data_IF_550577897290
#
_entry.id   IF_550577897290
#
_cell.length_a   1.000
_cell.length_b   1.000
_cell.length_c   1.000
_cell.angle_alpha   90.00
_cell.angle_beta   90.00
_cell.angle_gamma   90.00
#
_symmetry.space_group_name_H-M   'P 1'
#
loop_
_entity.id
_entity.type
_entity.pdbx_description
1 polymer ?
2 branched ?
3 non-polymer ?
4 non-polymer ?
5 non-polymer ?
6 water ?
#
# COMPACT_ATOMS: atom_id res chain seq x y z
N UNK A 1 0.85 15.32 -22.33
CA UNK A 1 -0.10 15.29 -21.17
C UNK A 1 -1.46 15.80 -21.63
N UNK A 2 -2.58 15.34 -21.04
CA UNK A 2 -3.89 15.91 -21.35
C UNK A 2 -4.07 17.26 -20.62
N UNK A 3 -3.96 18.35 -21.36
CA UNK A 3 -4.05 19.69 -20.79
C UNK A 3 -5.37 19.93 -20.06
N UNK A 4 -6.44 19.24 -20.45
CA UNK A 4 -7.75 19.52 -19.79
C UNK A 4 -7.82 18.84 -18.40
N UNK A 5 -6.93 17.90 -18.08
CA UNK A 5 -6.89 17.20 -16.77
C UNK A 5 -6.00 17.97 -15.76
N UNK A 6 -5.12 18.87 -16.21
CA UNK A 6 -4.15 19.61 -15.35
C UNK A 6 -4.96 20.32 -14.25
N UNK A 7 -4.52 20.22 -13.00
CA UNK A 7 -5.08 21.00 -11.84
C UNK A 7 -4.34 22.33 -11.83
N UNK A 8 -5.05 23.46 -11.75
CA UNK A 8 -4.43 24.81 -11.89
C UNK A 8 -4.35 25.45 -10.50
N UNK A 9 -5.46 25.46 -9.76
CA UNK A 9 -5.56 26.07 -8.41
C UNK A 9 -6.28 25.09 -7.48
N UNK A 10 -5.52 24.38 -6.65
CA UNK A 10 -6.04 23.37 -5.70
C UNK A 10 -6.44 24.09 -4.42
N UNK A 11 -7.72 24.06 -4.00
CA UNK A 11 -8.13 24.68 -2.75
C UNK A 11 -7.26 24.21 -1.58
N UNK A 12 -6.97 25.13 -0.67
CA UNK A 12 -6.33 24.86 0.63
C UNK A 12 -4.82 24.91 0.57
N UNK A 13 -4.23 25.24 -0.59
CA UNK A 13 -2.76 25.45 -0.72
C UNK A 13 -2.44 26.95 -0.69
N UNK A 14 -1.48 27.39 0.13
CA UNK A 14 -1.12 28.82 0.29
C UNK A 14 -0.09 29.22 -0.78
N UNK A 15 0.68 28.27 -1.30
CA UNK A 15 1.63 28.45 -2.41
C UNK A 15 1.26 27.47 -3.52
N UNK A 16 1.50 27.84 -4.77
CA UNK A 16 1.21 27.00 -5.94
C UNK A 16 2.37 26.04 -6.13
N UNK A 17 2.10 24.78 -6.52
CA UNK A 17 3.18 23.80 -6.67
C UNK A 17 4.21 24.26 -7.71
N UNK A 18 5.46 23.88 -7.49
CA UNK A 18 6.59 23.97 -8.45
C UNK A 18 6.43 22.93 -9.56
N UNK A 19 5.46 22.04 -9.45
CA UNK A 19 5.29 20.87 -10.37
C UNK A 19 3.89 20.89 -10.97
N UNK A 20 3.79 20.29 -12.15
CA UNK A 20 2.49 20.05 -12.85
C UNK A 20 1.81 18.84 -12.18
N UNK A 21 0.49 18.89 -12.03
CA UNK A 21 -0.28 17.75 -11.50
C UNK A 21 -1.59 17.63 -12.26
N UNK A 22 -2.03 16.39 -12.48
CA UNK A 22 -3.26 16.07 -13.28
C UNK A 22 -4.22 15.23 -12.44
N UNK A 23 -5.51 15.46 -12.66
CA UNK A 23 -6.64 14.66 -12.14
C UNK A 23 -7.67 14.45 -13.28
N UNK A 24 -7.97 13.18 -13.56
CA UNK A 24 -8.94 12.76 -14.58
C UNK A 24 -9.13 11.25 -14.48
N UNK A 25 -9.34 10.57 -15.60
CA UNK A 25 -9.83 9.18 -15.64
C UNK A 25 -9.01 8.37 -16.62
N UNK A 26 -8.54 7.21 -16.15
CA UNK A 26 -7.91 6.18 -17.01
C UNK A 26 -8.95 5.12 -17.35
N UNK A 27 -9.00 4.71 -18.62
CA UNK A 27 -9.95 3.66 -19.08
C UNK A 27 -9.41 2.31 -18.60
N UNK A 28 -10.16 1.66 -17.70
CA UNK A 28 -9.92 0.26 -17.35
C UNK A 28 -10.62 -0.66 -18.34
N UNK A 29 -10.85 -1.91 -17.95
CA UNK A 29 -11.54 -2.89 -18.81
C UNK A 29 -13.03 -2.51 -18.90
N UNK A 30 -13.67 -2.92 -19.99
CA UNK A 30 -15.12 -2.71 -20.18
C UNK A 30 -15.49 -1.25 -20.09
N UNK A 31 -16.40 -0.92 -19.19
CA UNK A 31 -16.94 0.44 -18.95
C UNK A 31 -16.35 1.04 -17.66
N UNK A 32 -15.18 0.57 -17.20
CA UNK A 32 -14.57 1.10 -15.94
C UNK A 32 -13.81 2.41 -16.18
N UNK A 33 -14.04 3.42 -15.33
CA UNK A 33 -13.32 4.72 -15.33
C UNK A 33 -12.61 4.93 -13.98
N UNK A 34 -11.30 4.76 -13.99
CA UNK A 34 -10.45 4.81 -12.77
C UNK A 34 -9.89 6.22 -12.63
N UNK A 35 -10.33 6.93 -11.60
CA UNK A 35 -9.86 8.29 -11.29
C UNK A 35 -8.38 8.26 -10.86
N UNK A 36 -7.55 8.98 -11.61
CA UNK A 36 -6.10 9.14 -11.32
C UNK A 36 -5.83 10.57 -10.84
N UNK A 37 -4.71 10.70 -10.12
CA UNK A 37 -4.10 11.97 -9.65
C UNK A 37 -2.59 11.80 -9.76
N UNK A 38 -2.01 12.48 -10.74
CA UNK A 38 -0.61 12.34 -11.20
C UNK A 38 0.12 13.60 -10.76
N UNK A 39 1.23 13.42 -10.04
CA UNK A 39 2.09 14.53 -9.51
C UNK A 39 3.51 14.34 -10.04
N UNK A 40 3.98 15.25 -10.89
CA UNK A 40 5.28 15.07 -11.58
C UNK A 40 6.39 15.35 -10.56
N UNK A 41 7.56 14.74 -10.77
CA UNK A 41 8.75 14.96 -9.92
C UNK A 41 8.97 16.47 -9.73
N UNK A 42 9.24 16.87 -8.49
CA UNK A 42 9.64 18.25 -8.13
C UNK A 42 11.01 18.54 -8.77
N UNK A 43 11.74 17.51 -9.18
CA UNK A 43 13.11 17.64 -9.75
C UNK A 43 13.20 16.84 -11.05
N UNK A 44 13.40 17.52 -12.19
CA UNK A 44 13.65 16.84 -13.48
C UNK A 44 12.56 15.78 -13.76
N UNK A 45 11.26 16.18 -13.89
CA UNK A 45 10.20 15.22 -14.18
C UNK A 45 10.45 14.44 -15.48
N UNK A 46 10.94 15.13 -16.50
CA UNK A 46 11.15 14.57 -17.85
C UNK A 46 11.89 13.23 -17.73
N UNK A 47 12.78 13.10 -16.74
CA UNK A 47 13.68 11.91 -16.61
C UNK A 47 13.47 11.14 -15.30
N UNK A 48 12.72 11.68 -14.33
CA UNK A 48 12.38 11.00 -13.05
C UNK A 48 11.50 9.78 -13.36
N UNK A 49 11.61 8.68 -12.58
CA UNK A 49 10.77 7.50 -12.80
C UNK A 49 9.27 7.82 -12.70
N UNK A 50 8.45 6.98 -13.35
CA UNK A 50 6.98 6.96 -13.14
C UNK A 50 6.68 5.86 -12.14
N UNK A 51 5.91 6.20 -11.11
CA UNK A 51 5.65 5.32 -9.93
C UNK A 51 4.14 5.26 -9.74
N UNK A 52 3.57 4.13 -10.10
CA UNK A 52 2.19 3.76 -9.71
C UNK A 52 2.12 3.56 -8.18
N UNK A 53 1.14 4.17 -7.54
CA UNK A 53 0.77 3.86 -6.13
C UNK A 53 -0.67 3.33 -6.01
N UNK A 54 -0.83 2.15 -5.40
CA UNK A 54 -2.14 1.55 -5.04
C UNK A 54 -2.24 1.36 -3.53
N UNK A 55 -3.26 1.93 -2.91
CA UNK A 55 -3.75 1.49 -1.58
C UNK A 55 -4.58 0.20 -1.73
N UNK A 56 -4.89 -0.45 -0.61
CA UNK A 56 -5.46 -1.81 -0.60
C UNK A 56 -6.94 -1.80 -0.31
N UNK A 57 -7.33 -2.47 0.80
CA UNK A 57 -8.74 -2.72 1.17
C UNK A 57 -9.04 -4.21 1.18
N UNK A 58 -9.56 -4.80 0.07
CA UNK A 58 -9.91 -4.04 -1.13
C UNK A 58 -11.03 -2.99 -0.99
N UNK A 59 -10.97 -1.97 -1.84
CA UNK A 59 -11.95 -0.88 -1.93
C UNK A 59 -11.50 0.41 -1.27
N UNK A 60 -10.23 0.54 -0.89
CA UNK A 60 -9.67 1.76 -0.25
C UNK A 60 -8.97 2.65 -1.30
N UNK A 61 -9.11 3.96 -1.15
CA UNK A 61 -8.69 4.97 -2.15
C UNK A 61 -7.18 5.23 -2.04
N UNK A 62 -6.45 5.13 -3.16
CA UNK A 62 -5.05 5.59 -3.32
C UNK A 62 -4.86 7.07 -2.96
N UNK A 63 -5.93 7.86 -2.86
CA UNK A 63 -5.85 9.29 -2.47
C UNK A 63 -5.54 9.41 -0.97
N UNK A 64 -5.75 8.35 -0.19
CA UNK A 64 -5.28 8.24 1.23
C UNK A 64 -3.76 8.33 1.25
N UNK A 65 -3.11 7.57 0.38
CA UNK A 65 -1.66 7.64 0.10
C UNK A 65 -1.21 9.07 -0.15
N UNK A 66 -1.84 9.78 -1.09
CA UNK A 66 -1.47 11.16 -1.44
C UNK A 66 -1.63 12.04 -0.19
N UNK A 67 -2.85 12.15 0.34
CA UNK A 67 -3.21 13.19 1.34
C UNK A 67 -2.75 12.86 2.77
N UNK A 68 -2.36 11.62 3.10
CA UNK A 68 -2.01 11.26 4.51
C UNK A 68 -0.69 10.48 4.59
N UNK A 69 -0.15 9.97 3.50
CA UNK A 69 1.08 9.14 3.60
C UNK A 69 2.27 9.89 2.99
N UNK A 70 2.41 9.85 1.66
CA UNK A 70 3.64 10.32 0.97
C UNK A 70 3.35 11.24 -0.23
N UNK A 71 2.19 11.88 -0.29
CA UNK A 71 1.89 12.86 -1.35
C UNK A 71 2.65 14.17 -1.16
N UNK A 72 2.66 15.06 -2.18
CA UNK A 72 3.42 16.31 -2.15
C UNK A 72 2.93 17.33 -1.10
N UNK A 73 1.68 17.16 -0.70
CA UNK A 73 0.98 17.91 0.36
C UNK A 73 -0.01 16.98 1.06
N UNK A 74 -0.28 17.30 2.32
CA UNK A 74 -0.99 16.44 3.30
C UNK A 74 -2.11 17.28 3.90
N UNK A 75 -3.28 16.69 4.03
CA UNK A 75 -4.47 17.37 4.60
C UNK A 75 -4.17 17.56 6.10
N UNK A 76 -4.57 18.70 6.63
CA UNK A 76 -4.49 19.02 8.08
C UNK A 76 -5.81 18.63 8.75
N UNK A 77 -5.84 18.54 10.09
CA UNK A 77 -7.05 18.12 10.81
C UNK A 77 -8.32 18.97 10.58
N UNK A 78 -8.17 20.22 10.12
CA UNK A 78 -9.32 21.09 9.76
C UNK A 78 -10.03 20.54 8.52
N UNK A 79 -9.37 19.70 7.71
CA UNK A 79 -9.94 19.14 6.47
C UNK A 79 -10.09 20.19 5.38
N UNK A 80 -9.31 21.27 5.47
CA UNK A 80 -9.39 22.44 4.55
C UNK A 80 -7.95 22.72 4.08
N UNK A 81 -7.03 22.87 5.02
CA UNK A 81 -5.63 23.24 4.72
C UNK A 81 -4.88 22.02 4.20
N UNK A 82 -4.14 22.19 3.12
CA UNK A 82 -3.06 21.27 2.70
C UNK A 82 -1.72 21.90 3.06
N UNK A 83 -0.78 21.12 3.59
CA UNK A 83 0.58 21.62 3.90
C UNK A 83 1.56 20.78 3.10
N UNK A 84 2.57 21.43 2.53
CA UNK A 84 3.61 20.75 1.73
C UNK A 84 4.33 19.73 2.64
N UNK A 85 4.67 18.60 2.03
CA UNK A 85 5.30 17.41 2.65
C UNK A 85 6.77 17.43 2.26
N UNK A 86 7.70 17.70 3.21
CA UNK A 86 9.13 17.70 2.88
C UNK A 86 9.66 16.31 2.51
N UNK A 87 8.87 15.24 2.70
CA UNK A 87 9.32 13.84 2.44
C UNK A 87 8.50 13.22 1.31
N UNK A 88 7.79 14.05 0.54
CA UNK A 88 6.97 13.59 -0.61
C UNK A 88 7.83 12.73 -1.52
N UNK A 89 7.30 11.57 -1.88
CA UNK A 89 7.89 10.65 -2.89
C UNK A 89 7.97 11.36 -4.24
N UNK A 90 7.16 12.40 -4.46
CA UNK A 90 7.21 13.19 -5.72
C UNK A 90 8.41 14.16 -5.69
N UNK A 91 9.20 14.22 -4.62
CA UNK A 91 10.48 14.98 -4.69
C UNK A 91 11.35 14.41 -5.81
N UNK A 92 11.31 13.09 -6.06
CA UNK A 92 12.25 12.41 -7.02
C UNK A 92 11.48 11.50 -7.98
N UNK A 93 10.15 11.60 -8.05
CA UNK A 93 9.40 10.65 -8.90
C UNK A 93 8.13 11.31 -9.43
N UNK A 94 7.70 10.87 -10.60
CA UNK A 94 6.35 11.17 -11.15
C UNK A 94 5.40 10.11 -10.59
N UNK A 95 4.55 10.50 -9.65
CA UNK A 95 3.76 9.54 -8.84
C UNK A 95 2.30 9.56 -9.32
N UNK A 96 1.82 8.38 -9.70
CA UNK A 96 0.45 8.15 -10.19
C UNK A 96 -0.38 7.49 -9.09
N UNK A 97 -1.19 8.26 -8.39
CA UNK A 97 -2.16 7.69 -7.43
C UNK A 97 -3.41 7.32 -8.23
N UNK A 98 -3.77 6.03 -8.22
CA UNK A 98 -4.91 5.47 -8.99
C UNK A 98 -5.95 4.88 -8.03
N UNK A 99 -7.15 5.48 -8.01
CA UNK A 99 -8.36 4.93 -7.33
C UNK A 99 -8.87 3.70 -8.11
N UNK A 100 -8.74 2.53 -7.49
CA UNK A 100 -8.88 1.20 -8.14
C UNK A 100 -9.28 0.16 -7.10
N UNK A 101 -10.20 -0.78 -7.45
CA UNK A 101 -10.87 -0.83 -8.75
C UNK A 101 -12.04 0.17 -8.87
N UNK A 102 -12.91 -0.03 -9.88
CA UNK A 102 -14.09 0.83 -10.15
C UNK A 102 -15.01 0.91 -8.93
N UNK A 103 -15.49 2.12 -8.66
CA UNK A 103 -16.40 2.42 -7.54
C UNK A 103 -15.63 2.95 -6.33
N UNK A 104 -14.30 2.84 -6.34
CA UNK A 104 -13.46 3.30 -5.20
C UNK A 104 -13.24 4.81 -5.36
N UNK A 105 -13.57 5.59 -4.33
CA UNK A 105 -13.40 7.06 -4.34
C UNK A 105 -14.21 7.70 -5.46
N UNK A 106 -13.54 8.20 -6.49
CA UNK A 106 -14.19 8.89 -7.63
C UNK A 106 -14.22 7.99 -8.87
N UNK A 107 -13.68 6.77 -8.75
CA UNK A 107 -13.71 5.79 -9.85
C UNK A 107 -15.15 5.28 -10.01
N UNK A 108 -15.54 4.92 -11.21
CA UNK A 108 -16.91 4.44 -11.52
C UNK A 108 -16.84 3.59 -12.79
N UNK A 109 -17.99 3.02 -13.14
CA UNK A 109 -18.24 2.39 -14.46
C UNK A 109 -19.63 2.83 -14.93
N UNK A 110 -19.90 2.79 -16.24
CA UNK A 110 -21.22 3.16 -16.79
C UNK A 110 -22.25 2.12 -16.31
N UNK A 111 -21.95 0.82 -16.45
CA UNK A 111 -22.89 -0.27 -16.05
C UNK A 111 -23.02 -0.28 -14.52
N UNK A 112 -22.16 0.47 -13.81
CA UNK A 112 -22.26 0.70 -12.34
C UNK A 112 -22.28 -0.66 -11.61
N UNK A 113 -21.60 -1.66 -12.17
CA UNK A 113 -21.46 -3.02 -11.60
C UNK A 113 -20.08 -3.15 -10.97
N UNK A 114 -19.99 -3.11 -9.64
CA UNK A 114 -18.70 -2.94 -8.91
C UNK A 114 -18.20 -4.26 -8.29
N UNK A 115 -18.77 -5.41 -8.64
CA UNK A 115 -18.32 -6.73 -8.16
C UNK A 115 -17.13 -7.20 -9.02
N UNK A 116 -16.00 -7.53 -8.38
CA UNK A 116 -14.77 -7.83 -9.13
C UNK A 116 -13.91 -8.83 -8.37
N UNK A 117 -12.75 -9.18 -8.92
CA UNK A 117 -11.82 -10.19 -8.34
C UNK A 117 -10.39 -9.87 -8.74
N UNK A 118 -9.43 -10.60 -8.19
CA UNK A 118 -7.98 -10.29 -8.33
C UNK A 118 -7.57 -10.24 -9.82
N UNK A 119 -8.06 -11.16 -10.67
CA UNK A 119 -7.61 -11.32 -12.07
C UNK A 119 -8.16 -10.16 -12.91
N UNK A 120 -9.40 -9.77 -12.63
CA UNK A 120 -10.07 -8.65 -13.33
C UNK A 120 -9.46 -7.29 -12.91
N UNK A 121 -8.99 -7.17 -11.66
CA UNK A 121 -8.45 -5.89 -11.15
C UNK A 121 -7.08 -5.68 -11.81
N UNK A 122 -6.28 -6.74 -11.86
CA UNK A 122 -5.00 -6.78 -12.60
C UNK A 122 -5.23 -6.33 -14.06
N UNK A 123 -6.21 -6.94 -14.75
CA UNK A 123 -6.39 -6.71 -16.22
C UNK A 123 -6.82 -5.27 -16.45
N UNK A 124 -7.74 -4.78 -15.63
CA UNK A 124 -8.29 -3.41 -15.66
C UNK A 124 -7.16 -2.43 -15.33
N UNK A 125 -6.43 -2.66 -14.23
CA UNK A 125 -5.26 -1.80 -13.85
C UNK A 125 -4.27 -1.78 -15.03
N UNK A 126 -4.07 -2.92 -15.71
CA UNK A 126 -3.13 -3.03 -16.85
C UNK A 126 -3.63 -2.14 -18.00
N UNK A 127 -4.93 -2.16 -18.26
CA UNK A 127 -5.54 -1.35 -19.34
C UNK A 127 -5.50 0.13 -18.94
N UNK A 128 -5.69 0.47 -17.68
CA UNK A 128 -5.57 1.87 -17.23
C UNK A 128 -4.12 2.36 -17.44
N UNK A 129 -3.13 1.53 -17.12
CA UNK A 129 -1.70 1.86 -17.37
C UNK A 129 -1.49 2.16 -18.86
N UNK A 130 -2.01 1.32 -19.76
CA UNK A 130 -1.94 1.56 -21.23
C UNK A 130 -2.60 2.91 -21.57
N UNK A 131 -3.77 3.18 -20.99
CA UNK A 131 -4.48 4.48 -21.18
C UNK A 131 -3.61 5.64 -20.71
N UNK A 132 -2.86 5.47 -19.60
CA UNK A 132 -2.00 6.52 -19.00
C UNK A 132 -0.93 6.95 -20.01
N UNK A 133 -0.32 5.95 -20.65
CA UNK A 133 0.81 6.14 -21.58
C UNK A 133 0.33 6.69 -22.94
N UNK A 134 -0.95 6.53 -23.27
CA UNK A 134 -1.60 7.18 -24.44
C UNK A 134 -1.84 8.65 -24.12
N UNK A 135 -2.18 8.99 -22.87
CA UNK A 135 -2.45 10.40 -22.45
C UNK A 135 -1.12 11.11 -22.15
N UNK A 136 -0.10 10.34 -21.75
CA UNK A 136 1.22 10.86 -21.32
C UNK A 136 2.29 10.10 -22.09
N UNK A 137 2.32 10.24 -23.45
CA UNK A 137 3.23 9.46 -24.26
C UNK A 137 4.68 9.88 -24.02
N UNK A 138 4.88 11.10 -23.49
CA UNK A 138 6.21 11.66 -23.11
C UNK A 138 6.80 10.93 -21.90
N UNK A 139 6.03 10.04 -21.26
CA UNK A 139 6.47 9.28 -20.06
C UNK A 139 6.61 7.78 -20.37
N UNK A 140 6.36 7.36 -21.62
CA UNK A 140 6.49 5.93 -22.06
C UNK A 140 7.89 5.37 -21.79
N UNK A 141 8.94 6.20 -21.85
CA UNK A 141 10.35 5.71 -21.89
C UNK A 141 10.96 5.74 -20.48
N UNK A 142 10.44 6.61 -19.60
CA UNK A 142 10.86 6.70 -18.18
C UNK A 142 10.72 5.32 -17.52
N UNK A 143 11.60 5.07 -16.54
CA UNK A 143 11.58 3.89 -15.64
C UNK A 143 10.22 3.84 -14.94
N UNK A 144 9.57 2.68 -14.99
CA UNK A 144 8.24 2.46 -14.37
C UNK A 144 8.44 1.59 -13.13
N UNK A 145 7.78 1.97 -12.05
CA UNK A 145 7.78 1.24 -10.77
C UNK A 145 6.32 1.07 -10.36
N UNK A 146 5.97 -0.16 -9.96
CA UNK A 146 4.63 -0.53 -9.44
C UNK A 146 4.71 -0.66 -7.92
N UNK A 147 3.97 0.16 -7.19
CA UNK A 147 4.09 0.22 -5.71
C UNK A 147 2.71 0.29 -5.08
N UNK A 148 2.62 -0.16 -3.85
CA UNK A 148 1.36 -0.07 -3.09
C UNK A 148 1.50 -0.68 -1.72
N UNK A 149 0.38 -0.74 -1.02
CA UNK A 149 0.29 -1.02 0.43
C UNK A 149 -0.80 -2.07 0.70
N UNK A 150 -0.70 -2.93 1.63
CA UNK A 150 -1.74 -3.78 2.28
C UNK A 150 -2.28 -4.77 1.25
N UNK A 151 -3.52 -4.77 0.82
CA UNK A 151 -4.02 -5.68 -0.26
C UNK A 151 -3.28 -5.44 -1.60
N UNK A 152 -2.62 -4.30 -1.83
CA UNK A 152 -1.79 -4.11 -3.04
C UNK A 152 -0.63 -5.12 -3.07
N UNK A 153 -0.41 -5.85 -1.97
CA UNK A 153 0.45 -7.06 -1.93
C UNK A 153 0.01 -8.13 -2.93
N UNK A 154 -1.28 -8.09 -3.31
CA UNK A 154 -1.90 -8.95 -4.36
C UNK A 154 -2.00 -8.14 -5.65
N UNK A 155 -2.62 -6.96 -5.59
CA UNK A 155 -2.77 -6.06 -6.77
C UNK A 155 -1.44 -5.95 -7.55
N UNK A 156 -0.31 -5.71 -6.87
CA UNK A 156 0.95 -5.26 -7.55
C UNK A 156 1.65 -6.43 -8.24
N UNK A 157 1.93 -7.58 -7.59
CA UNK A 157 2.55 -8.71 -8.29
C UNK A 157 1.65 -9.28 -9.42
N UNK A 158 0.32 -9.31 -9.25
CA UNK A 158 -0.61 -9.75 -10.33
C UNK A 158 -0.54 -8.74 -11.48
N UNK A 159 -0.59 -7.44 -11.18
CA UNK A 159 -0.47 -6.40 -12.24
C UNK A 159 0.90 -6.55 -12.90
N UNK A 160 1.99 -6.66 -12.11
CA UNK A 160 3.39 -6.77 -12.59
C UNK A 160 3.55 -7.89 -13.64
N UNK A 161 2.99 -9.07 -13.39
CA UNK A 161 3.05 -10.23 -14.33
C UNK A 161 2.40 -9.84 -15.66
N UNK A 162 1.33 -9.04 -15.66
CA UNK A 162 0.71 -8.57 -16.93
C UNK A 162 1.65 -7.55 -17.60
N UNK A 163 2.24 -6.64 -16.84
CA UNK A 163 3.11 -5.53 -17.36
C UNK A 163 4.41 -6.10 -17.94
N UNK A 164 4.95 -7.18 -17.39
CA UNK A 164 6.26 -7.71 -17.83
C UNK A 164 6.15 -8.33 -19.25
N UNK A 165 4.93 -8.49 -19.76
CA UNK A 165 4.66 -9.08 -21.11
C UNK A 165 4.42 -7.96 -22.14
N UNK A 166 4.12 -6.73 -21.71
CA UNK A 166 4.02 -5.55 -22.62
C UNK A 166 5.39 -4.89 -22.75
N UNK A 167 6.14 -5.06 -23.87
CA UNK A 167 7.48 -4.51 -23.95
C UNK A 167 7.45 -2.98 -24.08
N UNK A 168 6.30 -2.37 -24.42
CA UNK A 168 6.16 -0.89 -24.47
C UNK A 168 6.27 -0.26 -23.06
N UNK A 169 6.24 -1.05 -21.99
CA UNK A 169 6.28 -0.49 -20.62
C UNK A 169 7.64 -0.78 -20.00
N UNK A 170 8.30 0.27 -19.49
CA UNK A 170 9.72 0.17 -19.05
C UNK A 170 9.74 -0.26 -17.58
N UNK A 171 9.25 -1.46 -17.28
CA UNK A 171 9.17 -1.97 -15.89
C UNK A 171 10.58 -2.19 -15.33
N UNK A 172 10.89 -1.56 -14.19
CA UNK A 172 12.22 -1.73 -13.52
C UNK A 172 12.03 -2.40 -12.16
N UNK A 173 10.91 -2.16 -11.46
CA UNK A 173 10.66 -2.86 -10.19
C UNK A 173 9.27 -2.65 -9.61
N UNK A 174 9.07 -3.21 -8.42
CA UNK A 174 7.90 -3.04 -7.61
C UNK A 174 8.27 -2.97 -6.14
N UNK A 175 7.49 -2.28 -5.34
CA UNK A 175 7.68 -2.18 -3.89
C UNK A 175 6.31 -2.36 -3.24
N UNK A 176 6.25 -3.21 -2.22
CA UNK A 176 4.97 -3.46 -1.50
C UNK A 176 5.18 -3.13 -0.02
N UNK A 177 4.38 -2.19 0.50
CA UNK A 177 4.38 -1.74 1.90
C UNK A 177 3.38 -2.53 2.73
N UNK A 178 3.82 -3.13 3.83
CA UNK A 178 2.96 -3.93 4.73
C UNK A 178 1.93 -4.71 3.91
N UNK A 179 2.44 -5.55 3.01
CA UNK A 179 1.60 -6.21 1.98
C UNK A 179 1.13 -7.60 2.40
N UNK A 180 -0.09 -7.93 2.00
CA UNK A 180 -0.59 -9.32 2.06
C UNK A 180 0.05 -10.11 0.91
N UNK A 181 1.04 -10.96 1.22
CA UNK A 181 1.78 -11.81 0.24
C UNK A 181 1.25 -13.25 0.33
N UNK A 182 0.91 -13.71 1.53
CA UNK A 182 0.51 -15.11 1.84
C UNK A 182 -0.38 -15.12 3.08
N UNK A 183 -1.64 -15.53 2.94
CA UNK A 183 -2.58 -15.56 4.09
C UNK A 183 -1.99 -16.41 5.20
N UNK A 184 -1.41 -17.55 4.83
CA UNK A 184 -0.94 -18.59 5.76
C UNK A 184 0.14 -17.97 6.62
N UNK A 185 1.10 -17.33 5.95
CA UNK A 185 2.32 -16.78 6.58
C UNK A 185 1.98 -15.57 7.44
N UNK A 186 1.03 -14.73 6.99
CA UNK A 186 0.45 -13.61 7.78
C UNK A 186 -0.14 -14.21 9.07
N UNK A 187 -1.15 -15.08 8.93
CA UNK A 187 -1.96 -15.64 10.04
C UNK A 187 -1.07 -16.31 11.08
N UNK A 188 -0.12 -17.15 10.64
CA UNK A 188 0.86 -17.87 11.51
C UNK A 188 1.77 -16.86 12.20
N UNK A 189 2.36 -15.93 11.45
CA UNK A 189 3.27 -14.90 12.01
C UNK A 189 2.50 -14.02 13.02
N UNK A 190 1.23 -13.70 12.77
CA UNK A 190 0.46 -12.76 13.64
C UNK A 190 0.33 -13.35 15.06
N UNK A 191 0.13 -14.67 15.18
CA UNK A 191 -0.11 -15.35 16.49
C UNK A 191 1.15 -15.21 17.36
N UNK A 192 2.32 -15.56 16.82
CA UNK A 192 3.64 -15.30 17.44
C UNK A 192 3.77 -13.82 17.82
N UNK A 193 3.40 -12.91 16.92
CA UNK A 193 3.59 -11.45 17.07
C UNK A 193 2.80 -11.04 18.32
N UNK A 194 1.55 -11.52 18.42
CA UNK A 194 0.62 -11.30 19.55
C UNK A 194 1.25 -11.70 20.89
N UNK A 195 1.79 -12.90 20.98
CA UNK A 195 2.33 -13.45 22.24
C UNK A 195 3.58 -12.65 22.58
N UNK A 196 4.53 -12.53 21.66
CA UNK A 196 5.83 -11.88 21.97
C UNK A 196 5.69 -10.35 22.04
N UNK A 197 4.54 -9.77 21.69
CA UNK A 197 4.26 -8.34 22.01
C UNK A 197 3.32 -8.20 23.22
N UNK A 198 3.16 -9.27 24.00
CA UNK A 198 2.53 -9.18 25.34
C UNK A 198 1.03 -9.06 25.26
N UNK A 199 0.40 -9.49 24.17
CA UNK A 199 -1.09 -9.39 24.01
C UNK A 199 -1.78 -10.65 24.54
N UNK A 200 -1.10 -11.79 24.51
CA UNK A 200 -1.57 -13.10 25.07
C UNK A 200 -0.66 -13.50 26.23
N UNK A 201 -1.21 -14.24 27.20
CA UNK A 201 -0.46 -14.77 28.35
C UNK A 201 0.04 -16.19 28.08
N UNK A 202 0.67 -16.81 29.07
CA UNK A 202 1.19 -18.21 28.97
C UNK A 202 0.06 -19.23 28.95
N UNK A 203 -1.04 -18.93 29.63
CA UNK A 203 -2.24 -19.79 29.61
C UNK A 203 -2.61 -20.08 28.16
N UNK A 204 -2.88 -19.02 27.39
CA UNK A 204 -3.34 -19.14 25.99
C UNK A 204 -2.19 -19.57 25.10
N UNK A 205 -0.96 -19.11 25.36
CA UNK A 205 0.22 -19.49 24.55
C UNK A 205 0.54 -20.98 24.70
N UNK A 206 0.77 -21.42 25.94
CA UNK A 206 1.06 -22.84 26.30
C UNK A 206 0.05 -23.78 25.62
N UNK A 207 -1.22 -23.36 25.56
CA UNK A 207 -2.35 -24.12 24.97
C UNK A 207 -2.22 -24.20 23.43
N UNK A 208 -1.90 -23.09 22.77
CA UNK A 208 -1.69 -23.02 21.30
C UNK A 208 -0.52 -23.94 20.93
N UNK A 209 0.59 -23.85 21.66
CA UNK A 209 1.78 -24.73 21.43
C UNK A 209 1.31 -26.19 21.39
N UNK A 210 0.44 -26.56 22.34
CA UNK A 210 0.10 -27.98 22.63
C UNK A 210 -0.82 -28.49 21.50
N UNK A 211 -1.83 -27.70 21.13
CA UNK A 211 -2.96 -28.12 20.23
C UNK A 211 -2.81 -27.66 18.78
N UNK A 212 -1.88 -26.77 18.44
CA UNK A 212 -1.75 -26.21 17.06
C UNK A 212 -0.40 -26.57 16.45
N UNK A 213 0.53 -27.07 17.26
CA UNK A 213 1.96 -27.20 16.91
C UNK A 213 2.43 -28.63 17.14
N UNK A 214 3.61 -28.98 16.60
CA UNK A 214 4.30 -30.30 16.65
C UNK A 214 5.63 -30.21 15.89
N UNK A 215 6.61 -31.05 16.28
CA UNK A 215 7.99 -31.13 15.70
C UNK A 215 8.53 -29.70 15.44
N UNK A 216 8.32 -28.78 16.38
CA UNK A 216 8.86 -27.40 16.37
C UNK A 216 8.11 -26.48 15.38
N UNK A 217 7.12 -27.00 14.64
CA UNK A 217 6.37 -26.24 13.60
C UNK A 217 4.92 -26.09 14.02
N UNK A 218 4.36 -24.87 13.89
CA UNK A 218 2.97 -24.51 14.28
C UNK A 218 2.09 -24.25 13.07
N UNK A 219 0.80 -24.59 13.16
CA UNK A 219 -0.21 -24.29 12.13
C UNK A 219 -1.37 -23.53 12.78
N UNK A 220 -1.40 -22.22 12.53
CA UNK A 220 -2.41 -21.27 13.07
C UNK A 220 -3.28 -20.81 11.92
N UNK A 221 -3.03 -21.36 10.73
CA UNK A 221 -3.66 -20.91 9.45
C UNK A 221 -4.90 -21.74 9.13
N UNK A 222 -4.73 -23.06 8.96
CA UNK A 222 -5.82 -23.98 8.49
C UNK A 222 -5.97 -25.14 9.50
N UNK A 223 -5.44 -24.99 10.71
CA UNK A 223 -5.30 -26.07 11.73
C UNK A 223 -6.71 -26.43 12.20
N UNK A 224 -6.90 -27.69 12.61
CA UNK A 224 -8.27 -28.22 12.80
C UNK A 224 -8.49 -28.82 14.20
N UNK A 225 -7.44 -29.05 15.02
CA UNK A 225 -7.59 -29.43 16.45
C UNK A 225 -8.65 -28.50 17.06
N UNK A 226 -9.58 -29.05 17.84
CA UNK A 226 -10.76 -28.30 18.38
C UNK A 226 -10.24 -27.17 19.27
N UNK A 227 -9.39 -27.53 20.22
CA UNK A 227 -8.77 -26.59 21.14
C UNK A 227 -7.95 -25.52 20.40
N UNK A 228 -7.26 -25.91 19.34
CA UNK A 228 -6.51 -24.96 18.46
C UNK A 228 -7.47 -23.93 17.88
N UNK A 229 -8.55 -24.38 17.24
CA UNK A 229 -9.54 -23.48 16.59
C UNK A 229 -10.19 -22.61 17.67
N UNK A 230 -10.14 -23.04 18.93
CA UNK A 230 -10.76 -22.33 20.08
C UNK A 230 -9.77 -21.25 20.55
N UNK A 231 -8.51 -21.64 20.72
CA UNK A 231 -7.43 -20.73 21.17
C UNK A 231 -7.32 -19.56 20.17
N UNK A 232 -7.21 -19.87 18.86
CA UNK A 232 -7.07 -18.88 17.74
C UNK A 232 -8.22 -17.88 17.72
N UNK A 233 -9.40 -18.26 18.24
CA UNK A 233 -10.58 -17.36 18.27
C UNK A 233 -10.42 -16.33 19.40
N UNK A 234 -9.73 -16.69 20.48
CA UNK A 234 -9.51 -15.73 21.59
C UNK A 234 -8.46 -14.74 21.10
N UNK A 235 -7.47 -15.25 20.35
CA UNK A 235 -6.38 -14.45 19.71
C UNK A 235 -6.97 -13.39 18.79
N UNK A 236 -8.04 -13.69 18.05
CA UNK A 236 -8.64 -12.75 17.08
C UNK A 236 -9.42 -11.66 17.83
N UNK A 237 -10.06 -12.05 18.95
CA UNK A 237 -10.83 -11.14 19.83
C UNK A 237 -9.87 -10.14 20.43
N UNK A 238 -8.71 -10.62 20.91
CA UNK A 238 -7.68 -9.80 21.63
C UNK A 238 -7.08 -8.82 20.61
N UNK A 239 -6.52 -9.36 19.51
CA UNK A 239 -5.85 -8.58 18.43
C UNK A 239 -6.85 -7.63 17.78
N UNK A 240 -8.01 -8.13 17.35
CA UNK A 240 -8.91 -7.45 16.40
C UNK A 240 -10.13 -6.79 17.04
N UNK A 241 -10.68 -7.31 18.14
CA UNK A 241 -11.93 -6.70 18.67
C UNK A 241 -11.82 -6.31 20.16
N UNK A 242 -10.63 -5.97 20.68
CA UNK A 242 -10.48 -5.55 22.11
C UNK A 242 -10.23 -4.04 22.26
N UNK A 243 -9.94 -3.31 21.19
CA UNK A 243 -9.65 -1.86 21.26
C UNK A 243 -8.18 -1.52 20.96
N UNK A 244 -7.36 -2.52 20.64
CA UNK A 244 -6.01 -2.29 20.06
C UNK A 244 -6.11 -1.74 18.63
N UNK A 245 -5.30 -0.76 18.26
CA UNK A 245 -5.16 -0.32 16.87
C UNK A 245 -4.37 -1.39 16.11
N UNK A 246 -5.04 -2.10 15.24
CA UNK A 246 -4.48 -3.23 14.47
C UNK A 246 -3.40 -2.69 13.50
N UNK A 247 -3.46 -1.40 13.13
CA UNK A 247 -2.56 -0.74 12.14
C UNK A 247 -1.28 -0.25 12.83
N UNK A 248 -1.31 -0.13 14.14
CA UNK A 248 -0.15 0.39 14.90
C UNK A 248 -0.42 0.13 16.37
N UNK A 249 0.19 -0.95 16.86
CA UNK A 249 -0.04 -1.51 18.21
C UNK A 249 0.20 -0.43 19.26
N UNK A 250 1.16 0.47 19.02
CA UNK A 250 1.59 1.47 20.04
C UNK A 250 0.85 2.79 19.83
N UNK A 251 -0.10 2.84 18.91
CA UNK A 251 -0.91 4.06 18.67
C UNK A 251 -2.25 3.89 19.37
N UNK A 252 -2.94 5.00 19.72
CA UNK A 252 -4.26 4.88 20.32
C UNK A 252 -5.27 4.46 19.23
N UNK A 253 -6.39 3.88 19.64
CA UNK A 253 -7.56 3.59 18.76
C UNK A 253 -8.40 4.87 18.63
N UNK A 254 -8.45 5.46 17.42
CA UNK A 254 -9.17 6.73 17.17
C UNK A 254 -10.65 6.49 17.52
N UNK A 255 -11.23 7.29 18.38
CA UNK A 255 -12.61 7.07 18.86
C UNK A 255 -12.68 6.27 20.16
N UNK A 256 -11.53 5.77 20.63
CA UNK A 256 -11.48 5.11 21.95
C UNK A 256 -11.95 3.68 21.88
N UNK A 257 -11.85 2.98 23.00
CA UNK A 257 -12.11 1.52 23.07
C UNK A 257 -13.63 1.32 23.02
N UNK A 258 -14.13 0.51 22.06
CA UNK A 258 -15.53 0.13 22.04
C UNK A 258 -15.87 -0.77 23.24
N UNK A 259 -16.93 -0.43 23.97
CA UNK A 259 -17.49 -1.20 25.11
C UNK A 259 -18.35 -2.36 24.60
N UNK A 299 -17.56 2.33 3.93
CA UNK A 299 -16.72 1.63 4.95
C UNK A 299 -15.73 2.64 5.55
N UNK A 300 -15.33 2.35 6.79
CA UNK A 300 -14.34 3.10 7.62
C UNK A 300 -13.54 2.10 8.46
N UNK A 301 -12.20 1.99 8.29
CA UNK A 301 -11.40 1.02 9.04
C UNK A 301 -11.50 1.22 10.55
N UNK A 302 -11.42 0.15 11.37
CA UNK A 302 -11.51 0.31 12.82
C UNK A 302 -10.30 1.10 13.31
N UNK A 303 -10.51 1.91 14.35
CA UNK A 303 -9.48 2.64 15.13
C UNK A 303 -8.83 3.73 14.26
N UNK A 304 -9.45 4.10 13.14
CA UNK A 304 -8.90 5.11 12.20
C UNK A 304 -9.95 6.18 11.89
N UNK A 305 -9.46 7.40 11.77
CA UNK A 305 -10.25 8.64 11.62
C UNK A 305 -9.97 9.19 10.23
N UNK A 306 -10.91 9.07 9.30
CA UNK A 306 -10.72 9.46 7.88
C UNK A 306 -11.38 10.82 7.61
N UNK A 307 -11.77 11.56 8.65
CA UNK A 307 -12.59 12.80 8.56
C UNK A 307 -11.83 13.87 7.75
N UNK A 308 -10.59 14.23 8.10
CA UNK A 308 -9.81 15.28 7.39
C UNK A 308 -9.85 15.06 5.87
N UNK A 309 -9.49 13.87 5.38
CA UNK A 309 -9.41 13.57 3.94
C UNK A 309 -10.81 13.65 3.30
N UNK A 310 -11.82 13.08 3.97
CA UNK A 310 -13.24 13.02 3.54
C UNK A 310 -13.77 14.44 3.43
N UNK A 311 -13.53 15.26 4.45
CA UNK A 311 -13.98 16.67 4.52
C UNK A 311 -13.40 17.41 3.30
N UNK A 312 -12.09 17.27 3.07
CA UNK A 312 -11.36 17.94 1.95
C UNK A 312 -11.91 17.48 0.59
N UNK A 313 -11.99 16.16 0.34
CA UNK A 313 -12.29 15.63 -1.01
C UNK A 313 -13.79 15.75 -1.33
N UNK A 314 -14.64 16.02 -0.33
CA UNK A 314 -16.11 16.14 -0.56
C UNK A 314 -16.48 17.61 -0.77
N UNK A 315 -15.53 18.53 -0.61
CA UNK A 315 -15.72 19.97 -0.91
C UNK A 315 -15.98 20.13 -2.41
N UNK A 316 -17.13 20.73 -2.81
CA UNK A 316 -17.47 20.89 -4.23
C UNK A 316 -16.35 21.50 -5.11
N UNK A 317 -15.69 22.55 -4.62
CA UNK A 317 -14.59 23.28 -5.31
C UNK A 317 -13.35 22.38 -5.43
N UNK A 318 -13.13 21.52 -4.43
CA UNK A 318 -12.02 20.52 -4.53
C UNK A 318 -12.36 19.56 -5.66
N UNK A 319 -13.60 19.09 -5.73
CA UNK A 319 -14.04 18.19 -6.84
C UNK A 319 -13.87 18.89 -8.19
N UNK A 320 -14.22 20.18 -8.27
CA UNK A 320 -14.11 20.93 -9.55
C UNK A 320 -12.63 21.00 -9.96
N UNK A 321 -11.76 21.40 -9.03
CA UNK A 321 -10.31 21.54 -9.25
C UNK A 321 -9.74 20.20 -9.74
N UNK A 322 -10.23 19.09 -9.17
CA UNK A 322 -9.83 17.70 -9.46
C UNK A 322 -10.62 17.11 -10.66
N UNK A 323 -11.52 17.88 -11.28
CA UNK A 323 -12.19 17.54 -12.58
C UNK A 323 -13.07 16.31 -12.37
N UNK A 324 -13.74 16.24 -11.23
CA UNK A 324 -14.65 15.11 -10.88
C UNK A 324 -16.06 15.43 -11.39
N UNK A 325 -16.67 14.59 -12.25
CA UNK A 325 -18.07 14.74 -12.64
C UNK A 325 -19.02 14.98 -11.45
N UNK A 326 -19.87 16.00 -11.56
CA UNK A 326 -20.81 16.47 -10.49
C UNK A 326 -21.75 15.33 -10.10
N UNK A 327 -22.10 14.46 -11.05
CA UNK A 327 -23.09 13.34 -10.88
C UNK A 327 -22.58 12.31 -9.85
N UNK A 328 -21.26 12.15 -9.66
CA UNK A 328 -20.68 11.01 -8.89
C UNK A 328 -21.02 11.13 -7.41
N UNK A 329 -21.29 10.01 -6.71
CA UNK A 329 -21.63 10.07 -5.29
C UNK A 329 -20.43 10.52 -4.44
N UNK A 330 -20.66 10.67 -3.14
CA UNK A 330 -19.67 11.25 -2.18
C UNK A 330 -18.38 10.42 -2.18
N UNK A 331 -17.27 11.07 -1.85
CA UNK A 331 -15.98 10.36 -1.71
C UNK A 331 -15.92 9.70 -0.34
N UNK A 332 -15.71 8.38 -0.31
CA UNK A 332 -15.32 7.63 0.92
C UNK A 332 -13.91 7.04 0.71
N UNK A 333 -13.13 7.04 1.79
CA UNK A 333 -11.81 6.38 1.92
C UNK A 333 -11.87 4.90 1.47
N UNK A 334 -12.82 4.14 2.02
CA UNK A 334 -13.03 2.72 1.67
C UNK A 334 -14.49 2.54 1.24
N UNK A 335 -14.70 1.93 0.07
CA UNK A 335 -16.02 1.53 -0.46
C UNK A 335 -16.39 0.19 0.19
N UNK A 336 -17.31 0.18 1.15
CA UNK A 336 -17.82 -1.04 1.84
C UNK A 336 -18.32 -2.05 0.81
N UNK A 337 -19.04 -1.58 -0.20
CA UNK A 337 -19.75 -2.42 -1.19
C UNK A 337 -18.72 -3.14 -2.08
N UNK A 338 -17.70 -2.43 -2.61
CA UNK A 338 -16.62 -3.07 -3.41
C UNK A 338 -16.02 -4.15 -2.54
N UNK A 339 -15.77 -3.80 -1.28
CA UNK A 339 -15.17 -4.74 -0.29
C UNK A 339 -16.11 -5.93 -0.17
N UNK A 340 -17.40 -5.65 0.07
CA UNK A 340 -18.47 -6.65 0.33
C UNK A 340 -18.60 -7.61 -0.87
N UNK A 341 -18.62 -7.09 -2.09
CA UNK A 341 -18.85 -7.93 -3.29
C UNK A 341 -17.54 -8.43 -3.92
N UNK A 342 -16.37 -8.13 -3.34
CA UNK A 342 -15.05 -8.51 -3.94
C UNK A 342 -14.87 -10.01 -3.72
N UNK A 343 -14.28 -10.72 -4.68
CA UNK A 343 -13.96 -12.15 -4.51
C UNK A 343 -12.44 -12.34 -4.64
N UNK A 344 -11.83 -12.75 -3.54
CA UNK A 344 -10.40 -13.05 -3.43
C UNK A 344 -10.17 -14.39 -4.14
N UNK A 345 -9.10 -14.48 -4.94
CA UNK A 345 -8.80 -15.64 -5.79
C UNK A 345 -7.46 -16.24 -5.36
N UNK A 346 -6.45 -15.39 -5.11
CA UNK A 346 -5.11 -15.90 -4.76
C UNK A 346 -4.98 -15.96 -3.24
N UNK A 347 -4.27 -16.98 -2.74
CA UNK A 347 -3.93 -17.12 -1.30
C UNK A 347 -2.43 -16.86 -1.13
N UNK A 348 -1.64 -16.95 -2.22
CA UNK A 348 -0.18 -16.74 -2.17
C UNK A 348 0.27 -16.04 -3.45
N UNK A 349 1.31 -15.22 -3.34
CA UNK A 349 1.92 -14.49 -4.46
C UNK A 349 3.26 -15.15 -4.80
N UNK A 350 3.52 -16.32 -4.23
CA UNK A 350 4.77 -17.10 -4.47
C UNK A 350 5.03 -17.22 -5.97
N UNK A 351 4.04 -17.65 -6.76
CA UNK A 351 4.23 -17.90 -8.22
C UNK A 351 4.39 -16.57 -8.97
N UNK A 352 3.64 -15.53 -8.63
CA UNK A 352 3.81 -14.18 -9.25
C UNK A 352 5.27 -13.73 -9.03
N UNK A 353 5.74 -13.77 -7.80
CA UNK A 353 7.11 -13.28 -7.47
C UNK A 353 8.16 -14.12 -8.18
N UNK A 354 8.00 -15.45 -8.20
CA UNK A 354 9.04 -16.31 -8.84
C UNK A 354 8.99 -16.07 -10.35
N UNK A 355 7.84 -15.77 -10.93
CA UNK A 355 7.75 -15.41 -12.38
C UNK A 355 8.59 -14.14 -12.62
N UNK A 356 8.32 -13.09 -11.83
CA UNK A 356 9.01 -11.77 -11.92
C UNK A 356 10.50 -11.95 -11.66
N UNK A 357 10.87 -12.81 -10.72
CA UNK A 357 12.30 -13.00 -10.34
C UNK A 357 13.05 -13.80 -11.41
N UNK A 358 12.36 -14.71 -12.10
CA UNK A 358 12.93 -15.65 -13.12
C UNK A 358 13.42 -14.85 -14.33
N UNK A 359 12.77 -13.73 -14.67
CA UNK A 359 13.22 -12.79 -15.72
C UNK A 359 14.56 -12.14 -15.33
N UNK A 360 14.79 -11.87 -14.04
CA UNK A 360 16.01 -11.18 -13.54
C UNK A 360 16.12 -9.75 -14.09
N UNK A 361 15.01 -9.13 -14.51
CA UNK A 361 14.99 -7.76 -15.09
C UNK A 361 14.58 -6.72 -14.03
N UNK A 362 13.90 -7.13 -12.94
CA UNK A 362 13.18 -6.22 -12.01
C UNK A 362 13.75 -6.30 -10.61
N UNK A 363 13.82 -5.15 -9.94
CA UNK A 363 14.20 -5.06 -8.51
C UNK A 363 12.91 -5.01 -7.70
N UNK A 364 12.77 -5.90 -6.70
CA UNK A 364 11.56 -6.01 -5.85
C UNK A 364 11.91 -5.64 -4.41
N UNK A 365 11.09 -4.82 -3.77
CA UNK A 365 11.20 -4.47 -2.33
C UNK A 365 9.88 -4.77 -1.61
N UNK A 366 9.94 -5.58 -0.55
CA UNK A 366 8.81 -5.72 0.40
C UNK A 366 9.26 -5.05 1.70
N UNK A 367 8.55 -4.01 2.11
CA UNK A 367 8.88 -3.19 3.29
C UNK A 367 7.71 -3.24 4.25
N UNK A 368 8.00 -3.44 5.53
CA UNK A 368 6.97 -3.56 6.60
C UNK A 368 7.31 -2.66 7.78
N UNK A 369 6.39 -1.76 8.15
CA UNK A 369 6.39 -1.22 9.50
C UNK A 369 6.28 -2.35 10.50
N UNK A 370 7.14 -2.40 11.51
CA UNK A 370 7.29 -3.57 12.42
C UNK A 370 6.37 -3.46 13.65
N UNK A 371 5.50 -2.45 13.73
CA UNK A 371 4.45 -2.44 14.80
C UNK A 371 3.05 -2.51 14.19
N UNK A 372 2.94 -2.79 12.90
CA UNK A 372 1.64 -3.12 12.25
C UNK A 372 1.20 -4.53 12.68
N UNK A 373 -0.10 -4.78 12.88
CA UNK A 373 -0.63 -6.17 13.09
C UNK A 373 -1.54 -6.66 11.95
N UNK A 374 -1.93 -5.80 10.99
CA UNK A 374 -2.81 -6.17 9.86
C UNK A 374 -2.01 -6.97 8.84
N UNK A 375 -0.78 -6.52 8.49
CA UNK A 375 0.20 -7.27 7.68
C UNK A 375 1.58 -7.14 8.32
N UNK A 376 1.81 -7.92 9.38
CA UNK A 376 3.00 -7.81 10.29
C UNK A 376 4.28 -8.16 9.53
N UNK A 377 5.42 -7.59 9.96
CA UNK A 377 6.71 -7.65 9.21
C UNK A 377 7.16 -9.10 9.05
N UNK A 378 6.91 -9.94 10.06
CA UNK A 378 7.49 -11.31 10.15
C UNK A 378 6.89 -12.18 9.04
N UNK A 379 5.58 -12.13 8.84
CA UNK A 379 4.87 -12.82 7.76
C UNK A 379 5.51 -12.53 6.41
N UNK A 380 5.85 -11.28 6.14
CA UNK A 380 6.42 -10.88 4.82
C UNK A 380 7.92 -11.25 4.80
N UNK A 381 8.61 -11.21 5.94
CA UNK A 381 10.02 -11.67 5.97
C UNK A 381 10.10 -13.18 5.70
N UNK A 382 9.22 -13.99 6.33
CA UNK A 382 9.07 -15.44 6.09
C UNK A 382 8.82 -15.65 4.60
N UNK A 383 7.91 -14.86 4.04
CA UNK A 383 7.51 -14.98 2.62
C UNK A 383 8.74 -14.83 1.73
N UNK A 384 9.46 -13.71 1.86
CA UNK A 384 10.63 -13.40 1.00
C UNK A 384 11.66 -14.53 1.18
N UNK A 385 11.89 -14.99 2.42
CA UNK A 385 12.86 -16.09 2.71
C UNK A 385 12.45 -17.37 2.00
N UNK A 386 11.15 -17.68 2.00
CA UNK A 386 10.59 -18.95 1.49
C UNK A 386 10.67 -18.97 -0.04
N UNK A 387 10.97 -17.83 -0.70
CA UNK A 387 11.21 -17.75 -2.16
C UNK A 387 12.57 -18.37 -2.48
N UNK A 388 13.40 -18.58 -1.45
CA UNK A 388 14.67 -19.33 -1.53
C UNK A 388 15.56 -18.75 -2.63
N UNK A 389 15.68 -17.42 -2.71
CA UNK A 389 16.46 -16.79 -3.80
C UNK A 389 17.94 -16.88 -3.47
N UNK A 390 18.79 -16.45 -4.41
CA UNK A 390 20.27 -16.48 -4.34
C UNK A 390 20.77 -15.14 -3.80
N UNK A 391 22.10 -15.00 -3.79
CA UNK A 391 22.86 -13.79 -3.34
C UNK A 391 22.44 -13.35 -1.92
N UNK A 392 21.97 -14.31 -1.11
CA UNK A 392 21.55 -14.03 0.29
C UNK A 392 22.65 -13.15 0.88
N UNK A 393 22.34 -11.87 1.15
CA UNK A 393 23.28 -10.87 1.74
C UNK A 393 22.77 -10.48 3.12
N UNK A 394 23.66 -10.61 4.11
CA UNK A 394 23.33 -10.85 5.54
C UNK A 394 22.42 -9.73 6.06
N UNK A 395 21.43 -10.12 6.87
CA UNK A 395 20.51 -9.19 7.55
C UNK A 395 21.37 -8.21 8.35
N UNK A 396 21.18 -6.91 8.11
CA UNK A 396 21.90 -5.83 8.83
C UNK A 396 20.92 -4.68 9.12
N UNK A 397 21.23 -3.85 10.13
CA UNK A 397 20.52 -2.58 10.30
C UNK A 397 20.75 -1.66 9.10
N UNK A 398 19.77 -0.81 8.77
CA UNK A 398 19.96 0.31 7.83
C UNK A 398 19.72 1.61 8.58
N UNK A 399 20.38 2.69 8.15
CA UNK A 399 20.52 3.94 8.94
C UNK A 399 19.84 5.12 8.23
N UNK A 400 19.37 6.07 9.01
CA UNK A 400 18.90 7.38 8.52
C UNK A 400 19.56 8.46 9.39
N UNK A 401 19.97 9.57 8.78
CA UNK A 401 20.49 10.74 9.54
C UNK A 401 19.29 11.62 9.86
N UNK A 402 18.88 11.74 11.13
CA UNK A 402 17.86 12.73 11.55
C UNK A 402 18.57 14.06 11.86
N UNK A 403 18.02 15.17 11.37
CA UNK A 403 18.68 16.50 11.39
C UNK A 403 19.43 16.74 12.69
N UNK A 404 18.72 16.62 13.81
CA UNK A 404 19.25 16.78 15.19
C UNK A 404 19.94 15.48 15.67
N UNK A 405 19.14 14.45 15.94
CA UNK A 405 19.52 13.20 16.68
C UNK A 405 20.64 12.43 15.95
N UNK A 406 21.02 12.82 14.74
CA UNK A 406 22.15 12.18 14.01
C UNK A 406 21.77 10.84 13.39
N UNK A 407 22.75 9.99 13.10
CA UNK A 407 22.51 8.65 12.51
C UNK A 407 21.71 7.80 13.50
N UNK A 408 20.66 7.13 13.03
CA UNK A 408 19.77 6.28 13.87
C UNK A 408 19.47 4.99 13.10
N UNK A 409 19.34 3.86 13.78
CA UNK A 409 18.82 2.62 13.12
C UNK A 409 17.36 2.88 12.73
N UNK A 410 17.04 2.82 11.44
CA UNK A 410 15.70 3.03 10.86
C UNK A 410 14.95 1.70 10.70
N UNK A 411 15.67 0.59 10.82
CA UNK A 411 15.14 -0.78 10.71
C UNK A 411 16.22 -1.78 10.29
N UNK A 412 15.79 -2.92 9.76
CA UNK A 412 16.68 -4.04 9.33
C UNK A 412 16.38 -4.36 7.86
N UNK A 413 17.42 -4.79 7.14
CA UNK A 413 17.33 -5.13 5.69
C UNK A 413 18.02 -6.46 5.44
N UNK A 414 17.43 -7.22 4.53
CA UNK A 414 17.90 -8.52 4.02
C UNK A 414 17.84 -8.47 2.49
N UNK A 415 19.00 -8.47 1.83
CA UNK A 415 19.09 -8.37 0.35
C UNK A 415 19.38 -9.76 -0.23
N UNK A 416 18.51 -10.21 -1.13
CA UNK A 416 18.76 -11.35 -2.05
C UNK A 416 19.00 -10.72 -3.41
N UNK A 417 19.35 -11.55 -4.39
CA UNK A 417 19.38 -11.20 -5.84
C UNK A 417 17.99 -10.70 -6.24
N UNK A 418 17.89 -9.41 -6.57
CA UNK A 418 16.71 -8.76 -7.22
C UNK A 418 15.51 -8.62 -6.28
N UNK A 419 15.62 -9.01 -5.01
CA UNK A 419 14.51 -8.82 -4.02
C UNK A 419 15.11 -8.55 -2.65
N UNK A 420 14.65 -7.50 -1.96
CA UNK A 420 15.08 -7.16 -0.59
C UNK A 420 13.84 -7.20 0.32
N UNK A 421 13.99 -7.65 1.56
CA UNK A 421 12.99 -7.43 2.63
C UNK A 421 13.53 -6.40 3.63
N UNK A 422 12.67 -5.49 4.07
CA UNK A 422 13.11 -4.37 4.92
C UNK A 422 12.05 -4.05 5.98
N UNK A 423 12.46 -3.86 7.25
CA UNK A 423 11.56 -3.36 8.31
C UNK A 423 11.75 -1.84 8.48
N UNK A 424 10.70 -1.16 8.86
CA UNK A 424 10.81 0.22 9.40
C UNK A 424 10.46 0.21 10.89
N UNK A 425 11.46 0.43 11.74
CA UNK A 425 11.40 0.33 13.20
C UNK A 425 10.44 1.38 13.73
N UNK A 426 9.33 0.97 14.36
CA UNK A 426 8.39 1.89 15.04
C UNK A 426 7.33 2.45 14.10
N UNK A 427 7.32 2.04 12.84
CA UNK A 427 6.25 2.35 11.86
C UNK A 427 5.16 1.28 11.89
N UNK A 428 3.90 1.71 11.73
CA UNK A 428 2.75 0.82 11.58
C UNK A 428 2.44 0.56 10.11
N UNK A 429 1.19 0.28 9.84
CA UNK A 429 0.64 -0.11 8.51
C UNK A 429 0.93 0.96 7.46
N UNK A 430 0.74 2.23 7.82
CA UNK A 430 1.01 3.37 6.91
C UNK A 430 2.42 3.90 7.17
N UNK A 431 3.45 3.20 6.65
CA UNK A 431 4.90 3.52 6.90
C UNK A 431 5.20 5.01 6.71
N UNK A 432 4.86 5.65 5.55
CA UNK A 432 5.22 7.05 5.31
C UNK A 432 4.55 8.07 6.24
N UNK A 433 3.37 7.72 6.79
CA UNK A 433 2.63 8.51 7.78
C UNK A 433 3.43 8.52 9.08
N UNK A 434 3.94 7.35 9.52
CA UNK A 434 4.54 7.20 10.88
C UNK A 434 6.02 7.63 10.84
N UNK A 435 6.74 7.31 9.76
CA UNK A 435 8.20 7.48 9.63
C UNK A 435 8.51 8.04 8.25
N UNK A 436 8.13 9.31 7.96
CA UNK A 436 8.25 9.85 6.61
C UNK A 436 9.69 9.97 6.08
N UNK A 437 10.64 10.34 6.93
CA UNK A 437 12.06 10.46 6.53
C UNK A 437 12.61 9.06 6.25
N UNK A 438 12.33 8.07 7.11
CA UNK A 438 12.74 6.67 6.84
C UNK A 438 12.05 6.19 5.57
N UNK A 439 10.76 6.47 5.39
CA UNK A 439 10.02 6.04 4.18
C UNK A 439 10.69 6.65 2.94
N UNK A 440 11.00 7.95 2.98
CA UNK A 440 11.59 8.67 1.84
C UNK A 440 12.99 8.12 1.55
N UNK A 441 13.80 7.89 2.57
CA UNK A 441 15.19 7.39 2.43
C UNK A 441 15.15 6.02 1.76
N UNK A 442 14.30 5.12 2.28
CA UNK A 442 14.07 3.77 1.70
C UNK A 442 13.72 3.93 0.22
N UNK A 443 12.69 4.71 -0.09
CA UNK A 443 12.19 4.93 -1.46
C UNK A 443 13.35 5.40 -2.36
N UNK A 444 14.08 6.44 -1.96
CA UNK A 444 15.20 7.01 -2.74
C UNK A 444 16.20 5.90 -3.05
N UNK A 445 16.59 5.12 -2.05
CA UNK A 445 17.60 4.06 -2.26
C UNK A 445 17.06 2.99 -3.21
N UNK A 446 15.78 2.62 -3.08
CA UNK A 446 15.11 1.61 -3.95
C UNK A 446 15.13 2.10 -5.41
N UNK A 447 14.75 3.35 -5.64
CA UNK A 447 14.73 3.93 -7.02
C UNK A 447 16.14 3.89 -7.62
N UNK A 448 17.15 4.25 -6.82
CA UNK A 448 18.54 4.46 -7.30
C UNK A 448 19.26 3.11 -7.39
N UNK A 449 18.58 2.01 -7.07
CA UNK A 449 19.14 0.62 -7.03
C UNK A 449 20.48 0.64 -6.27
N UNK A 450 20.49 1.20 -5.05
CA UNK A 450 21.68 1.30 -4.16
C UNK A 450 21.26 1.00 -2.71
X LIG B 1 -13.11 -12.84 -12.38
X LIG B 1 -13.66 -14.26 -12.53
X LIG B 1 -13.76 -14.66 -13.99
X LIG B 1 -14.47 -13.58 -14.80
X LIG B 1 -13.87 -12.21 -14.53
X LIG B 1 -14.62 -11.12 -15.28
X LIG B 1 -13.34 -16.12 -11.01
X LIG B 1 -12.51 -17.36 -10.82
X LIG B 1 -12.82 -15.20 -11.81
X LIG B 1 -14.49 -15.89 -14.10
X LIG B 1 -14.35 -13.88 -16.20
X LIG B 1 -13.92 -11.94 -13.13
X LIG B 1 -15.83 -10.80 -14.59
X LIG B 1 -14.42 -15.97 -10.46
X LIG B 2 -15.66 -13.82 -16.79
X LIG B 2 -15.54 -13.98 -18.31
X LIG B 2 -16.90 -14.10 -19.01
X LIG B 2 -17.80 -15.08 -18.28
X LIG B 2 -17.88 -14.78 -16.78
X LIG B 2 -18.78 -15.76 -16.04
X LIG B 2 -15.08 -11.59 -18.69
X LIG B 2 -14.07 -10.58 -19.16
X LIG B 2 -14.73 -12.88 -18.82
X LIG B 2 -16.70 -14.53 -20.37
X LIG B 2 -19.11 -15.03 -18.87
X LIG B 2 -16.55 -14.81 -16.25
X LIG B 2 -18.17 -17.06 -15.90
X LIG B 2 -16.15 -11.22 -18.21
X LIG C 1 -11.29 12.95 13.76
X LIG C 1 -11.48 13.40 15.19
X LIG C 1 -12.22 14.72 15.27
X LIG C 1 -11.59 15.76 14.32
X LIG C 1 -11.51 15.14 12.93
X LIG C 1 -10.92 16.07 11.88
X LIG C 1 -11.61 11.45 16.68
X LIG C 1 -12.49 10.61 17.56
X LIG C 1 -12.22 12.41 15.97
X LIG C 1 -12.21 15.19 16.62
X LIG C 1 -12.39 16.94 14.28
X LIG C 1 -10.69 13.98 12.99
X LIG C 1 -9.50 16.15 12.08
X LIG C 1 -10.40 11.23 16.68
X LIG C 2 -11.69 18.04 14.65
X LIG C 2 -12.21 19.33 14.03
X LIG C 2 -11.36 20.55 14.36
X LIG C 2 -11.12 20.63 15.86
X LIG C 2 -10.60 19.31 16.40
X LIG C 2 -10.44 19.37 17.91
X LIG C 2 -13.43 19.11 11.92
X LIG C 2 -13.32 19.18 10.44
X LIG C 2 -12.27 19.20 12.58
X LIG C 2 -12.04 21.70 13.86
X LIG C 2 -10.20 21.69 16.15
X LIG C 2 -11.49 18.23 16.07
X LIG C 2 -11.43 20.25 18.48
X LIG C 2 -14.49 19.02 12.51
X LIG D 1 -4.14 0.30 2.71
X LIG D 1 -3.44 0.15 3.76
X LIG D 1 -3.75 0.84 1.68
X LIG D 1 -5.59 -0.20 2.69
X LIG E 1 -6.05 -12.09 6.55
X LIG E 1 -4.81 -12.35 6.41
X LIG E 1 -6.90 -12.91 6.98
X LIG E 1 -6.55 -10.69 6.20
X LIG F 1 13.82 -17.79 -9.60
X LIG F 1 14.55 -16.78 -9.76
X LIG F 1 14.06 -18.73 -8.81
X LIG F 1 12.54 -17.91 -10.45
X LIG G 1 21.69 -7.62 -6.94
X LIG G 1 22.27 -8.52 -7.62
X LIG G 1 20.44 -7.35 -7.00
X LIG G 1 22.56 -6.82 -5.98
X LIG H 1 -0.67 4.36 11.59
X LIG H 1 -0.04 4.96 12.51
X LIG H 1 -0.17 3.51 10.77
X LIG H 1 -2.17 4.71 11.50
X LIG I 1 -18.00 4.96 -20.14
X LIG J 1 1.71 -1.75 -25.05
X LIG K 1 -5.86 -30.72 20.68
X LIG L 1 0.72 -25.30 4.89
X LIG M 1 -2.08 -26.55 5.93
X LIG N 1 22.57 -3.37 -1.34
X LIG O 1 12.78 6.91 16.54
X LIG O 1 12.77 5.63 17.16
X LIG O 1 13.74 6.93 15.36
X LIG O 1 14.94 6.25 15.72
X LIG O 1 13.16 6.32 14.11
X LIG O 1 14.17 5.86 13.23
#
# INVERSE_FOLDING_TARGET
APDQDEIQRLPGLAKQPSFRQYSGYLKGSGSKHLHYWFVESQKDPENSPVVLWLNGGPGCSSLDGLLTEHGPFLVQPDGVTLEYNPYSWNLIANVLYLESPAGVGFSYSDDKFYATNDTEVAQSNFEALQDFFRLFPEYKNNKLFLTGEXYAGIYIPTLAVLVMQDPSMNLQGLAVGNGLSSYEQNDNSLVYFAYYHGLLGNRLWSSLQTHCCSQNKCNFYDNKDLECVTNLQEVARIVGNSGLNIYNLYAPCAGGVPSHFRYEKDTVVVQDLGNIFTRLPLKRMWHQALLRSGDKVRMDPPCTNTTAASTYLNNPYVRKALNIPEQLPQWDMCNFLVNLQYRRLYRSMNSQYLKLLSSQKYQILLYNGDVDMACNFMGDEWFVDSLNQKMEVQRRPWLVKYGDSGEQIAGFVKEFSHIAFLTIKGAGHMVPTDKPLAAFTMFSRFLNKQPYHHHHHH
NAG C1 C2 C3 C4 C5 C6 C7 C8 N2 O3 O4 O5 O6 O7
NAG C1 C2 C3 C4 C5 C6 C7 C8 N2 O3 O4 O5 O6 O7
NAG C1 C2 C3 C4 C5 C6 C7 C8 N2 O3 O4 O5 O6 O7
NAG C1 C2 C3 C4 C5 C6 C7 C8 N2 O3 O4 O5 O6 O7
ACT C O OXT CH3
ACT C O OXT CH3
ACT C O OXT CH3
ACT C O OXT CH3
ACT C O OXT CH3
CD CD
CD CD
CD CD
CD CD
CD CD
CD CD
GOL C1 O1 C2 O2 C3 O3
#
